data_IF_754403767909
#
_entry.id   IF_754403767909
#
_cell.length_a   1.000
_cell.length_b   1.000
_cell.length_c   1.000
_cell.angle_alpha   90.00
_cell.angle_beta   90.00
_cell.angle_gamma   90.00
#
_symmetry.space_group_name_H-M   'P 1'
#
loop_
_entity.id
_entity.type
_entity.pdbx_description
1 polymer ?
#
# COMPACT_ATOMS: atom_id res chain seq x y z
N UNK A 1 8.06 22.66 -15.49
CA UNK A 1 8.14 21.20 -16.04
C UNK A 1 9.31 20.35 -14.72
N UNK A 2 10.69 21.09 -15.64
CA UNK A 2 11.60 19.95 -14.93
C UNK A 2 11.77 20.99 -13.12
N UNK A 3 12.07 21.81 -12.95
CA UNK A 3 11.33 22.94 -11.46
C UNK A 3 10.26 21.71 -10.79
N UNK A 4 9.19 21.52 -11.54
CA UNK A 4 7.99 20.97 -10.69
C UNK A 4 8.45 19.36 -10.73
N UNK A 5 9.31 18.22 -11.18
CA UNK A 5 9.88 17.46 -10.65
C UNK A 5 11.34 17.29 -10.25
N UNK A 6 11.77 17.93 -9.52
CA UNK A 6 12.75 18.92 -8.69
C UNK A 6 12.34 18.63 -7.81
N UNK A 7 11.15 19.89 -7.06
CA UNK A 7 10.64 20.11 -6.20
C UNK A 7 9.90 18.81 -6.02
N UNK A 8 8.91 17.76 -6.21
CA UNK A 8 8.87 16.41 -6.31
C UNK A 8 9.75 15.68 -6.10
N UNK A 9 11.08 15.83 -5.64
CA UNK A 9 12.03 14.63 -5.47
C UNK A 9 12.28 13.63 -6.61
N UNK A 10 11.83 14.36 -7.59
CA UNK A 10 11.81 13.02 -8.88
C UNK A 10 11.00 12.08 -8.92
N UNK A 11 9.93 12.05 -7.63
CA UNK A 11 9.04 11.17 -7.80
C UNK A 11 8.07 11.12 -8.42
N UNK A 12 7.20 12.28 -9.13
CA UNK A 12 5.59 13.32 -10.51
C UNK A 12 6.14 11.95 -11.32
N UNK A 13 5.10 11.62 -11.64
CA UNK A 13 5.28 10.74 -12.98
C UNK A 13 4.40 11.53 -14.09
N UNK A 14 4.32 11.74 -15.11
CA UNK A 14 3.13 12.04 -16.18
C UNK A 14 1.95 12.68 -15.46
N UNK A 15 1.34 11.87 -14.79
CA UNK A 15 -0.14 12.21 -14.36
C UNK A 15 0.21 13.51 -13.51
N UNK A 16 1.37 12.85 -12.44
CA UNK A 16 1.13 14.11 -11.35
C UNK A 16 1.87 16.05 -11.94
N UNK A 17 2.72 15.36 -12.65
CA UNK A 17 2.99 16.59 -13.18
C UNK A 17 2.19 17.45 -14.20
N UNK A 18 1.09 16.76 -14.84
CA UNK A 18 0.28 17.46 -15.76
C UNK A 18 -0.87 18.24 -14.47
N UNK A 19 -0.89 17.60 -13.34
CA UNK A 19 -1.86 17.94 -12.24
C UNK A 19 -1.16 19.47 -12.03
N UNK A 20 0.01 19.21 -11.60
CA UNK A 20 0.64 20.65 -11.06
C UNK A 20 0.44 21.48 -12.07
N UNK A 21 0.79 21.33 -13.57
CA UNK A 21 0.90 22.15 -14.20
C UNK A 21 -0.20 22.81 -14.35
N UNK A 22 -1.69 22.09 -14.82
CA UNK A 22 -2.76 22.51 -14.69
C UNK A 22 -3.26 23.48 -13.57
N UNK A 23 -2.70 22.98 -12.42
CA UNK A 23 -3.02 24.30 -10.69
C UNK A 23 -2.28 25.40 -11.50
N UNK A 24 -1.21 25.33 -11.89
CA UNK A 24 -0.35 26.60 -12.29
C UNK A 24 -1.49 27.28 -13.58
N UNK A 25 -2.36 26.79 -13.93
CA UNK A 25 -2.92 27.71 -14.99
C UNK A 25 -2.69 26.97 -16.34
N UNK A 26 -1.53 25.89 -16.76
CA UNK A 26 -1.08 25.53 -18.18
C UNK A 26 -2.52 24.96 -19.02
N UNK A 27 -2.93 24.87 -19.87
CA UNK A 27 -3.99 24.06 -20.85
C UNK A 27 -2.50 22.63 -21.50
N UNK A 28 -2.26 21.92 -20.40
CA UNK A 28 -1.48 21.09 -21.50
C UNK A 28 -2.23 19.65 -20.50
N UNK A 29 -1.83 18.70 -21.93
CA UNK A 29 -2.68 17.33 -21.87
C UNK A 29 -1.34 16.12 -21.65
N UNK A 30 -1.70 15.31 -21.05
CA UNK A 30 -0.87 14.43 -20.50
C UNK A 30 0.30 13.50 -21.57
N UNK A 31 -0.21 13.61 -22.76
CA UNK A 31 0.76 13.30 -23.60
C UNK A 31 1.78 14.32 -24.15
N UNK A 32 1.28 15.19 -23.88
CA UNK A 32 2.16 16.19 -24.28
C UNK A 32 3.35 16.52 -23.08
N UNK A 33 2.81 16.51 -21.83
CA UNK A 33 3.83 16.12 -20.93
C UNK A 33 4.77 14.63 -20.86
N UNK A 34 3.94 13.85 -21.18
CA UNK A 34 4.71 12.83 -20.93
C UNK A 34 6.29 12.64 -22.29
N UNK A 35 5.50 13.44 -23.13
CA UNK A 35 6.59 13.61 -24.52
C UNK A 35 7.50 14.82 -23.83
N UNK A 36 7.28 15.55 -23.48
CA UNK A 36 8.43 16.67 -23.02
C UNK A 36 9.06 15.48 -21.48
N UNK A 37 8.96 14.92 -20.31
CA UNK A 37 9.56 14.06 -19.41
C UNK A 37 10.63 13.32 -20.31
N UNK A 38 10.04 12.95 -21.85
CA UNK A 38 11.10 11.81 -22.61
C UNK A 38 12.13 12.53 -23.54
N UNK A 39 11.39 13.80 -23.82
CA UNK A 39 12.47 14.69 -23.97
C UNK A 39 14.02 14.93 -23.22
N UNK A 40 13.19 15.67 -21.63
CA UNK A 40 14.23 15.78 -20.59
C UNK A 40 14.59 14.59 -20.19
N UNK A 41 14.69 13.54 -20.51
CA UNK A 41 14.83 12.44 -19.47
C UNK A 41 15.16 12.43 -18.55
N UNK A 42 13.47 12.53 -17.91
CA UNK A 42 13.09 12.05 -16.84
C UNK A 42 12.27 11.37 -16.41
N UNK A 43 12.78 10.57 -15.63
CA UNK A 43 12.27 9.00 -15.45
C UNK A 43 11.86 8.91 -13.50
N UNK A 44 10.69 8.74 -13.45
CA UNK A 44 10.37 9.07 -11.97
C UNK A 44 10.82 7.91 -10.77
N UNK A 45 10.93 8.46 -10.11
CA UNK A 45 11.82 7.05 -9.14
C UNK A 45 10.38 6.76 -7.59
N UNK A 46 9.64 7.15 -7.86
CA UNK A 46 8.43 6.24 -7.42
C UNK A 46 8.82 4.68 -7.21
N UNK A 47 8.50 4.15 -6.38
CA UNK A 47 8.73 2.51 -6.23
C UNK A 47 7.51 1.84 -7.06
N UNK A 48 8.10 1.13 -8.03
CA UNK A 48 6.67 0.38 -8.46
C UNK A 48 5.42 -0.27 -7.71
N UNK A 49 4.21 -0.72 -8.27
CA UNK A 49 3.23 -1.31 -7.14
C UNK A 49 3.80 -2.28 -5.91
N UNK A 50 3.43 -2.41 -4.74
CA UNK A 50 4.32 -3.27 -4.17
C UNK A 50 3.13 -4.43 -4.56
N UNK A 51 4.48 -5.57 -4.87
CA UNK A 51 4.58 -7.17 -5.18
C UNK A 51 4.47 -7.63 -3.76
N UNK A 52 3.44 -8.04 -3.27
CA UNK A 52 3.00 -8.83 -1.83
C UNK A 52 3.22 -10.34 -2.68
N UNK A 53 4.99 -10.83 -2.00
CA UNK A 53 5.18 -12.09 -1.86
C UNK A 53 4.04 -12.64 -1.73
N UNK A 54 3.16 -13.13 -2.95
CA UNK A 54 2.10 -14.35 -1.77
C UNK A 54 3.19 -15.94 -0.99
N UNK A 55 2.24 -16.14 0.23
CA UNK A 55 3.46 -16.84 1.07
C UNK A 55 2.30 -18.12 0.53
N UNK A 56 2.46 -18.88 -0.56
CA UNK A 56 1.64 -20.12 -1.12
C UNK A 56 2.47 -21.41 -0.41
N UNK A 57 3.48 -21.43 0.02
CA UNK A 57 4.15 -22.40 0.37
C UNK A 57 4.58 -22.87 2.14
N UNK A 58 3.40 -23.82 2.45
CA UNK A 58 3.92 -23.91 3.93
C UNK A 58 5.23 -24.11 4.24
N UNK A 59 5.72 -23.75 5.33
CA UNK A 59 6.84 -23.62 6.13
C UNK A 59 6.99 -24.83 6.80
N UNK A 60 7.13 -26.31 6.76
CA UNK A 60 7.94 -27.34 6.55
C UNK A 60 8.92 -26.96 8.23
N UNK A 61 9.77 -26.52 7.89
CA UNK A 61 10.84 -25.96 9.27
C UNK A 61 10.13 -25.63 10.70
N UNK A 62 8.48 -24.90 10.27
CA UNK A 62 8.32 -24.64 11.30
C UNK A 62 6.54 -24.72 11.70
N UNK A 63 6.07 -25.88 12.33
CA UNK A 63 5.01 -26.87 12.46
C UNK A 63 3.86 -25.71 12.83
N UNK A 64 3.01 -25.81 11.94
CA UNK A 64 1.52 -25.34 12.88
C UNK A 64 1.12 -26.00 13.64
N UNK A 65 1.51 -25.79 15.15
CA UNK A 65 0.74 -26.66 15.95
C UNK A 65 -0.47 -26.63 16.61
N UNK A 66 -1.08 -25.56 16.24
CA UNK A 66 -2.47 -25.13 16.30
C UNK A 66 -3.52 -26.45 15.74
N UNK A 67 -2.68 -26.26 13.81
CA UNK A 67 -3.59 -26.69 13.21
C UNK A 67 -5.22 -26.67 12.89
N UNK A 68 -5.86 -25.64 13.39
CA UNK A 68 -7.71 -25.67 13.76
C UNK A 68 -7.79 -26.13 14.54
N UNK A 69 -7.28 -26.92 15.82
CA UNK A 69 -7.63 -27.41 16.76
C UNK A 69 -8.36 -26.22 17.76
N UNK A 70 -9.19 -26.25 17.60
CA UNK A 70 -9.62 -24.68 18.87
C UNK A 70 -10.72 -25.68 19.76
N UNK A 71 -10.44 -26.98 19.92
CA UNK A 71 -11.40 -27.54 21.37
C UNK A 71 -10.01 -27.98 22.19
N UNK A 72 -10.06 -27.02 23.48
CA UNK A 72 -9.17 -27.04 24.27
C UNK A 72 -9.45 -27.46 25.58
N UNK A 73 -8.91 -28.29 26.45
CA UNK A 73 -9.13 -28.68 27.83
C UNK A 73 -9.41 -27.68 29.02
N UNK A 74 -8.73 -26.14 28.95
CA UNK A 74 -9.10 -25.30 29.70
C UNK A 74 -9.40 -23.93 29.12
N UNK A 75 -9.44 -23.25 29.59
CA UNK A 75 -8.84 -21.59 29.38
C UNK A 75 -7.10 -21.11 29.25
N UNK A 76 -7.88 -20.22 28.01
CA UNK A 76 -5.89 -19.48 28.64
C UNK A 76 -4.98 -20.12 27.62
N UNK A 77 -5.31 -21.42 26.84
CA UNK A 77 -4.33 -22.27 26.00
C UNK A 77 -4.48 -21.56 24.36
N UNK A 78 -5.44 -21.36 23.91
CA UNK A 78 -5.45 -21.25 22.54
C UNK A 78 -6.34 -19.42 22.85
N UNK A 79 -5.69 -18.77 21.41
CA UNK A 79 -5.89 -17.61 21.29
C UNK A 79 -6.16 -16.48 19.64
N UNK A 80 -7.54 -16.80 19.67
CA UNK A 80 -7.53 -16.26 17.79
C UNK A 80 -7.81 -14.86 18.01
N UNK A 81 -6.89 -14.09 17.04
CA UNK A 81 -7.03 -12.58 16.98
C UNK A 81 -7.08 -12.09 15.41
N UNK A 82 -7.60 -11.18 14.97
CA UNK A 82 -7.88 -10.84 13.72
C UNK A 82 -7.75 -8.79 14.13
N UNK A 83 -7.25 -8.06 12.51
CA UNK A 83 -6.41 -6.79 12.73
C UNK A 83 -8.10 -6.59 11.73
N UNK A 84 -8.65 -5.68 11.48
CA UNK A 84 -9.93 -5.29 10.54
C UNK A 84 -9.74 -4.07 10.99
N UNK A 85 -10.08 -3.40 9.27
CA UNK A 85 -10.07 -2.04 9.00
C UNK A 85 -12.15 -1.80 9.36
N UNK A 86 -12.22 -0.55 10.52
CA UNK A 86 -13.89 -0.29 10.57
C UNK A 86 -13.85 1.46 9.83
N UNK A 87 -14.73 1.89 9.72
CA UNK A 87 -15.44 3.16 9.74
C UNK A 87 -15.81 3.59 10.62
N UNK A 88 -15.49 4.61 11.44
CA UNK A 88 -16.04 5.48 12.43
C UNK A 88 -15.40 6.34 12.74
N UNK A 89 -16.52 7.47 12.94
CA UNK A 89 -16.38 9.12 13.31
C UNK A 89 -15.56 9.52 12.11
N UNK A 90 -15.84 9.60 10.86
CA UNK A 90 -15.57 9.98 9.72
C UNK A 90 -13.86 9.21 9.48
N UNK A 91 -13.80 8.65 9.78
CA UNK A 91 -12.45 7.98 9.40
C UNK A 91 -12.58 6.28 9.00
N UNK A 92 -11.45 5.82 8.90
CA UNK A 92 -11.08 4.36 8.66
C UNK A 92 -9.91 3.98 10.17
N UNK A 93 -11.11 3.15 11.16
CA UNK A 93 -10.08 3.47 12.47
C UNK A 93 -9.50 1.41 12.04
N UNK A 94 -8.34 1.26 12.68
CA UNK A 94 -7.93 -0.21 12.98
C UNK A 94 -8.56 -0.74 14.17
N UNK A 95 -9.16 -2.10 13.92
CA UNK A 95 -9.76 -2.82 15.61
C UNK A 95 -9.30 -4.23 15.12
N UNK A 96 -8.45 -4.34 16.52
CA UNK A 96 -7.52 -5.44 16.70
C UNK A 96 -8.77 -6.30 17.87
N UNK A 97 -9.04 -7.45 17.53
CA UNK A 97 -9.64 -8.40 18.44
C UNK A 97 -8.72 -9.34 18.88
N UNK A 98 -9.06 -9.84 20.18
CA UNK A 98 -8.51 -11.11 20.78
C UNK A 98 -9.57 -11.48 21.10
N UNK A 99 -9.77 -13.28 20.87
CA UNK A 99 -10.67 -13.71 21.16
C UNK A 99 -10.00 -15.07 22.34
N UNK A 100 -10.03 -15.59 23.54
CA UNK A 100 -9.64 -16.56 23.93
C UNK A 100 -10.88 -17.86 23.63
N UNK A 101 -10.48 -19.03 23.86
CA UNK A 101 -11.70 -20.12 24.39
C UNK A 101 -12.08 -20.55 25.84
N UNK A 102 -12.64 -20.51 26.48
CA UNK A 102 -12.97 -21.11 27.74
C UNK A 102 -13.29 -22.58 27.39
#
# INVERSE_FOLDING_TARGET
>A
MNELFTQGRSAPGSRSITAMMQDDGERIGRFKVRSLMRELELVSKQPGSHAYKKATVERPDIPNILNREFDVSAPDHVWCGDITYTWAQGKWQYLAVVLGKL
#
